data_IF_565700857665
#
_entry.id   IF_565700857665
#
_cell.length_a   1.000
_cell.length_b   1.000
_cell.length_c   1.000
_cell.angle_alpha   90.00
_cell.angle_beta   90.00
_cell.angle_gamma   90.00
#
_symmetry.space_group_name_H-M   'P 1'
#
loop_
_entity.id
_entity.type
_entity.pdbx_description
1 polymer ?
#
# COMPACT_ATOMS: atom_id res chain seq x y z
N UNK A 1 -61.04 8.30 -43.72
CA UNK A 1 -60.94 7.12 -42.87
C UNK A 1 -59.30 7.31 -43.26
N UNK A 2 -58.62 7.52 -41.93
CA UNK A 2 -56.89 8.10 -41.79
C UNK A 2 -56.28 6.73 -40.67
N UNK A 3 -56.06 5.77 -40.98
CA UNK A 3 -55.68 4.74 -40.10
C UNK A 3 -53.91 5.33 -39.77
N UNK A 4 -54.20 5.49 -38.05
CA UNK A 4 -52.94 6.08 -37.41
C UNK A 4 -52.40 4.47 -37.17
N UNK A 5 -51.27 4.20 -37.47
CA UNK A 5 -50.10 2.83 -37.16
C UNK A 5 -49.60 3.44 -36.13
N UNK A 6 -49.37 2.97 -34.59
CA UNK A 6 -48.53 3.20 -33.70
C UNK A 6 -47.10 2.83 -33.75
N UNK A 7 -45.72 3.16 -33.98
CA UNK A 7 -44.58 2.91 -33.95
C UNK A 7 -44.33 2.37 -32.53
N UNK A 8 -44.18 0.94 -32.27
CA UNK A 8 -43.31 0.65 -31.29
C UNK A 8 -42.04 0.67 -31.06
N UNK A 9 -41.85 1.80 -30.43
CA UNK A 9 -39.74 1.65 -30.35
C UNK A 9 -39.71 0.81 -28.89
N UNK A 10 -38.95 -0.42 -29.98
CA UNK A 10 -38.16 -1.67 -29.15
C UNK A 10 -36.92 -1.60 -28.23
N UNK A 11 -36.64 -1.11 -27.07
CA UNK A 11 -35.62 -0.54 -26.67
C UNK A 11 -34.87 -1.73 -25.83
N UNK A 12 -34.09 -2.37 -26.91
CA UNK A 12 -32.81 -3.01 -26.86
C UNK A 12 -32.02 -2.56 -25.54
N UNK A 13 -32.22 -3.42 -23.68
CA UNK A 13 -31.60 -3.09 -23.13
C UNK A 13 -30.44 -4.54 -23.10
N UNK A 14 -29.34 -3.14 -24.14
CA UNK A 14 -27.79 -3.68 -23.83
C UNK A 14 -27.41 -4.35 -22.43
N UNK A 15 -27.48 -5.66 -22.20
CA UNK A 15 -27.18 -6.16 -21.13
C UNK A 15 -25.60 -6.35 -20.99
N UNK A 16 -25.00 -5.67 -20.31
CA UNK A 16 -23.43 -5.84 -20.25
C UNK A 16 -23.36 -6.82 -19.49
N UNK A 17 -22.80 -7.82 -20.12
CA UNK A 17 -22.39 -9.13 -19.44
C UNK A 17 -21.06 -8.49 -18.92
N UNK A 18 -20.66 -8.87 -17.58
CA UNK A 18 -19.03 -9.04 -16.78
C UNK A 18 -18.20 -9.88 -17.96
N UNK A 19 -17.34 -9.78 -18.37
CA UNK A 19 -16.55 -10.39 -18.77
C UNK A 19 -15.89 -11.26 -17.58
N UNK A 20 -15.81 -11.89 -17.49
CA UNK A 20 -15.69 -12.91 -16.36
C UNK A 20 -13.87 -13.60 -17.46
N UNK A 21 -12.84 -13.01 -16.44
CA UNK A 21 -11.71 -13.28 -17.13
C UNK A 21 -11.55 -15.07 -16.66
N UNK A 22 -11.35 -15.81 -17.54
CA UNK A 22 -11.03 -17.78 -16.89
C UNK A 22 -9.61 -17.55 -16.47
N UNK A 23 -9.11 -16.77 -16.07
CA UNK A 23 -7.64 -17.02 -15.29
C UNK A 23 -7.51 -17.58 -13.47
N UNK A 24 -8.38 -17.72 -13.34
CA UNK A 24 -8.73 -18.03 -11.34
C UNK A 24 -7.80 -17.00 -10.60
N UNK A 25 -7.64 -15.94 -11.14
CA UNK A 25 -7.63 -14.61 -10.47
C UNK A 25 -8.47 -13.90 -10.03
N UNK A 26 -8.33 -13.34 -8.72
CA UNK A 26 -9.53 -12.31 -7.97
C UNK A 26 -9.40 -11.18 -8.83
N UNK A 27 -10.27 -10.99 -9.49
CA UNK A 27 -10.44 -9.34 -10.34
C UNK A 27 -10.28 -8.49 -9.59
N UNK A 28 -9.60 -7.80 -9.92
CA UNK A 28 -8.66 -6.19 -10.12
C UNK A 28 -10.34 -5.39 -9.73
N UNK A 29 -10.16 -5.29 -8.44
CA UNK A 29 -11.64 -4.12 -8.43
C UNK A 29 -10.76 -2.58 -7.83
N UNK A 30 -10.97 -2.05 -8.96
CA UNK A 30 -10.24 -0.12 -9.47
C UNK A 30 -11.49 0.83 -9.12
N UNK A 31 -11.26 1.76 -9.03
CA UNK A 31 -11.96 2.80 -8.63
C UNK A 31 -11.83 4.11 -7.87
N UNK A 32 -12.93 4.41 -7.93
CA UNK A 32 -12.14 6.32 -6.81
C UNK A 32 -12.78 6.23 -5.38
N UNK A 33 -11.32 6.06 -4.34
CA UNK A 33 -11.39 5.99 -2.82
C UNK A 33 -11.58 7.43 -2.40
N UNK A 34 -11.74 7.43 -1.36
CA UNK A 34 -10.95 8.71 -0.37
C UNK A 34 -9.92 8.13 0.50
N UNK A 35 -9.06 9.30 0.54
CA UNK A 35 -8.11 8.98 1.41
C UNK A 35 -8.36 9.53 2.99
N UNK A 36 -8.16 8.87 3.96
CA UNK A 36 -8.47 8.84 5.24
C UNK A 36 -7.64 9.33 5.87
N UNK A 37 -6.04 8.78 5.92
CA UNK A 37 -5.35 9.13 6.73
C UNK A 37 -4.25 8.46 6.19
N UNK A 38 -2.68 9.36 6.15
CA UNK A 38 -1.33 8.64 5.89
C UNK A 38 -0.65 9.19 7.18
N UNK A 39 -0.28 7.85 7.88
CA UNK A 39 0.66 8.31 8.49
C UNK A 39 2.19 7.49 8.34
N UNK A 40 3.46 8.44 8.85
CA UNK A 40 4.62 7.42 8.85
C UNK A 40 5.27 7.22 10.48
N UNK A 41 5.37 5.83 9.95
CA UNK A 41 5.63 5.56 11.51
C UNK A 41 7.10 5.66 11.75
N UNK A 42 7.88 5.44 13.00
CA UNK A 42 9.31 5.11 12.48
C UNK A 42 8.78 4.39 14.06
N UNK A 43 9.55 2.89 13.62
CA UNK A 43 9.75 1.88 15.10
C UNK A 43 11.79 2.00 15.20
N UNK A 44 11.88 1.57 16.36
CA UNK A 44 13.42 1.76 16.58
C UNK A 44 13.60 0.18 17.07
N UNK A 45 14.16 -0.53 16.08
CA UNK A 45 14.19 -2.03 16.77
C UNK A 45 15.86 -2.56 17.13
N UNK A 46 16.27 -3.08 18.38
CA UNK A 46 17.44 -3.36 19.02
C UNK A 46 17.84 -4.39 18.09
N UNK A 47 18.85 -4.66 16.96
CA UNK A 47 19.69 -5.03 16.76
C UNK A 47 20.96 -5.63 17.45
N UNK A 48 20.92 -6.73 17.00
CA UNK A 48 21.99 -7.47 18.29
C UNK A 48 23.43 -6.93 18.12
N UNK A 49 24.51 -6.86 19.12
CA UNK A 49 25.31 -5.82 19.50
C UNK A 49 26.51 -6.03 18.12
N UNK A 50 27.31 -5.22 17.63
CA UNK A 50 28.04 -5.28 16.99
C UNK A 50 29.26 -5.72 17.70
N UNK A 51 29.97 -6.99 17.62
CA UNK A 51 31.11 -7.25 17.84
C UNK A 51 32.38 -6.87 17.73
N UNK A 52 32.96 -5.68 18.29
CA UNK A 52 34.09 -5.45 17.67
C UNK A 52 35.14 -5.90 18.04
N UNK A 53 36.04 -6.78 17.65
CA UNK A 53 37.46 -7.79 18.12
C UNK A 53 38.45 -6.59 17.59
N UNK A 54 39.40 -6.09 18.70
CA UNK A 54 40.40 -5.03 19.00
C UNK A 54 41.64 -6.19 19.11
N UNK A 55 42.60 -5.74 18.28
CA UNK A 55 43.67 -6.59 18.43
C UNK A 55 45.19 -5.47 18.12
N UNK A 56 45.33 -5.62 19.66
CA UNK A 56 46.96 -4.82 19.84
C UNK A 56 47.60 -5.24 20.50
N UNK A 57 49.01 -5.23 20.38
CA UNK A 57 50.43 -5.77 21.10
C UNK A 57 50.56 -4.78 21.92
N UNK A 58 50.74 -5.74 23.33
CA UNK A 58 51.17 -4.62 24.47
C UNK A 58 52.44 -4.26 24.40
N UNK A 59 53.04 -3.49 25.40
CA UNK A 59 54.28 -2.94 25.39
C UNK A 59 55.87 -4.31 25.46
N UNK A 60 55.37 -5.09 26.35
CA UNK A 60 55.92 -6.50 25.95
C UNK A 60 55.94 -7.44 24.76
N UNK A 61 55.10 -6.90 23.97
CA UNK A 61 55.08 -7.84 22.39
C UNK A 61 53.97 -8.49 22.60
N UNK A 62 53.04 -8.79 23.23
CA UNK A 62 52.34 -9.90 23.47
C UNK A 62 50.85 -9.25 22.95
N UNK A 63 50.40 -10.00 21.99
CA UNK A 63 48.99 -10.28 21.45
C UNK A 63 48.09 -9.62 22.84
N UNK A 64 47.30 -9.00 22.66
CA UNK A 64 46.65 -8.68 23.52
C UNK A 64 44.87 -8.25 22.47
N UNK A 65 43.99 -9.26 23.05
CA UNK A 65 42.78 -9.00 22.15
C UNK A 65 41.71 -8.60 23.17
N UNK A 66 40.48 -7.29 22.88
CA UNK A 66 39.43 -7.45 23.53
C UNK A 66 38.28 -7.04 22.41
N UNK A 67 37.21 -7.74 23.05
CA UNK A 67 36.08 -7.56 22.83
C UNK A 67 34.87 -6.47 22.93
N UNK A 68 34.66 -5.63 22.14
CA UNK A 68 33.51 -4.65 22.38
C UNK A 68 32.27 -5.02 21.78
N UNK A 69 31.41 -4.47 22.56
CA UNK A 69 29.94 -4.50 22.03
C UNK A 69 29.05 -3.61 22.26
N UNK A 70 28.81 -2.65 20.99
CA UNK A 70 28.02 -2.18 20.69
C UNK A 70 27.13 -2.15 20.80
N UNK A 71 25.76 -1.53 21.47
CA UNK A 71 24.64 -2.02 20.92
C UNK A 71 24.00 -1.09 20.00
N UNK A 72 23.42 -1.76 18.74
CA UNK A 72 23.07 -1.09 17.77
C UNK A 72 21.80 -0.95 17.24
N UNK A 73 20.89 0.21 17.43
CA UNK A 73 19.80 0.45 17.26
C UNK A 73 19.10 0.53 15.28
N UNK A 74 18.61 -0.42 15.12
CA UNK A 74 17.98 -0.08 13.59
C UNK A 74 16.55 1.20 13.04
N UNK A 75 16.30 1.42 12.79
CA UNK A 75 15.13 2.69 12.37
C UNK A 75 14.74 2.13 11.45
N UNK A 76 13.54 1.37 11.79
CA UNK A 76 12.41 0.79 10.75
C UNK A 76 11.27 1.57 9.95
N UNK A 77 11.56 2.28 8.73
CA UNK A 77 10.16 3.47 8.79
C UNK A 77 9.31 2.39 7.62
N UNK A 78 8.13 3.01 7.78
CA UNK A 78 7.22 2.38 7.41
C UNK A 78 5.73 3.86 7.26
N UNK A 79 5.00 3.57 5.75
CA UNK A 79 4.10 4.48 5.59
C UNK A 79 2.86 3.91 5.94
N UNK A 80 1.52 4.28 6.69
CA UNK A 80 0.43 3.39 6.86
C UNK A 80 -0.75 4.16 6.02
N UNK A 81 -1.13 4.27 5.46
CA UNK A 81 -2.24 4.48 4.38
C UNK A 81 -3.64 3.96 4.66
N UNK A 82 -4.75 4.94 4.93
CA UNK A 82 -6.06 4.70 5.08
C UNK A 82 -6.89 5.13 4.41
N UNK A 83 -7.44 4.29 3.51
CA UNK A 83 -8.25 4.48 2.10
C UNK A 83 -9.89 3.86 2.38
N UNK A 84 -10.74 4.64 2.25
CA UNK A 84 -12.14 3.95 2.35
C UNK A 84 -12.56 4.03 0.74
N UNK A 85 -12.55 2.42 0.30
CA UNK A 85 -13.00 2.07 -0.89
C UNK A 85 -14.35 1.51 -1.18
N UNK A 86 -15.47 1.69 -1.67
CA UNK A 86 -16.30 0.80 -2.06
C UNK A 86 -17.31 -0.06 -0.55
N UNK A 87 -17.30 0.94 0.22
CA UNK A 87 -18.02 0.91 1.85
C UNK A 87 -17.06 -0.03 2.65
N UNK A 88 -15.98 -0.02 2.52
CA UNK A 88 -14.68 -0.86 3.26
C UNK A 88 -13.50 0.27 3.26
N UNK A 89 -13.22 0.27 4.86
CA UNK A 89 -11.86 0.69 4.87
C UNK A 89 -10.67 -0.16 5.05
N UNK A 90 -9.98 0.12 3.98
CA UNK A 90 -8.47 -0.63 4.00
C UNK A 90 -7.31 0.12 4.92
N UNK A 91 -6.37 -0.71 5.60
CA UNK A 91 -4.96 0.12 5.71
C UNK A 91 -4.60 -0.93 5.65
N UNK A 92 -3.57 -0.02 4.63
CA UNK A 92 -2.23 -0.57 3.74
C UNK A 92 -0.85 -0.13 4.63
N UNK A 93 -0.16 -0.72 4.61
CA UNK A 93 1.57 -0.76 5.15
C UNK A 93 1.88 -0.81 3.82
N UNK A 94 3.86 -0.26 4.08
CA UNK A 94 4.52 -0.14 3.18
C UNK A 94 6.01 0.43 4.08
N UNK A 95 6.83 0.08 3.17
CA UNK A 95 8.59 0.24 3.77
C UNK A 95 8.27 1.78 3.11
N UNK A 96 9.32 2.42 4.27
CA UNK A 96 9.78 4.00 3.82
C UNK A 96 10.77 3.88 2.94
N UNK A 97 11.39 2.92 2.68
CA UNK A 97 12.63 2.82 1.30
C UNK A 97 12.27 1.95 0.10
N UNK A 98 10.95 1.80 -0.01
CA UNK A 98 10.77 1.30 -1.08
C UNK A 98 10.84 2.22 -2.50
N UNK A 99 11.02 1.81 -3.24
CA UNK A 99 10.97 2.54 -4.74
C UNK A 99 9.77 3.00 -5.42
N UNK A 100 9.01 3.98 -4.89
CA UNK A 100 7.73 4.16 -4.80
C UNK A 100 8.08 5.63 -5.59
N UNK A 101 7.10 5.83 -6.72
CA UNK A 101 6.88 7.14 -7.54
C UNK A 101 6.72 8.55 -6.93
N UNK A 102 6.13 8.14 -6.04
CA UNK A 102 5.93 9.43 -4.77
C UNK A 102 5.42 9.33 -3.33
N UNK A 103 5.71 9.95 -2.62
CA UNK A 103 5.97 10.27 -1.05
C UNK A 103 4.50 10.17 -0.68
N UNK A 104 3.70 8.80 -0.17
CA UNK A 104 2.53 8.90 -0.04
C UNK A 104 1.95 10.00 0.71
N UNK A 105 3.18 10.40 2.07
CA UNK A 105 2.67 11.68 2.61
C UNK A 105 1.97 13.12 1.99
N UNK A 106 2.36 13.09 0.96
CA UNK A 106 2.15 14.24 -0.44
C UNK A 106 0.30 14.11 -0.62
N UNK A 107 0.06 13.17 -0.34
CA UNK A 107 -1.30 13.18 -0.91
C UNK A 107 -2.32 14.15 0.23
N UNK A 108 -3.22 14.59 0.23
CA UNK A 108 -4.39 15.69 0.57
C UNK A 108 -5.45 14.15 1.42
N UNK A 109 -5.54 14.20 2.60
CA UNK A 109 -6.43 13.56 3.25
C UNK A 109 -7.92 14.34 3.10
N UNK A 110 -8.57 13.35 2.84
CA UNK A 110 -10.42 13.70 2.19
C UNK A 110 -9.94 13.95 0.76
N UNK A 111 -9.32 13.75 -0.44
CA UNK A 111 -9.60 13.79 -1.46
C UNK A 111 -9.45 12.36 -1.91
N UNK A 112 -10.17 12.85 -2.93
CA UNK A 112 -11.44 11.45 -3.90
C UNK A 112 -8.96 11.19 -4.71
N UNK A 113 -9.18 9.80 -4.83
CA UNK A 113 -7.70 9.15 -5.39
C UNK A 113 -7.86 7.75 -6.16
N UNK A 114 -7.18 7.45 -7.19
CA UNK A 114 -7.26 5.89 -7.82
C UNK A 114 -7.19 4.75 -6.91
N UNK A 115 -7.68 4.29 -6.83
CA UNK A 115 -7.59 2.87 -6.15
C UNK A 115 -7.94 1.80 -6.25
N UNK A 116 -6.54 1.07 -6.57
CA UNK A 116 -6.94 -1.23 -6.91
C UNK A 116 -7.00 -1.59 -5.79
N UNK A 117 -7.47 -2.34 -5.65
CA UNK A 117 -7.56 -3.74 -4.87
C UNK A 117 -7.10 -5.21 -5.45
N UNK A 118 -5.45 -5.68 -5.35
CA UNK A 118 -5.33 -7.15 -6.05
C UNK A 118 -4.89 -7.62 -4.48
N UNK A 119 -5.94 -8.48 -4.31
CA UNK A 119 -5.71 -9.59 -3.41
C UNK A 119 -5.72 -8.74 -1.89
N UNK A 120 -4.04 -8.73 -1.20
CA UNK A 120 -3.89 -8.04 -0.33
C UNK A 120 -2.96 -6.83 -0.53
N UNK A 121 -2.97 -6.52 -2.28
CA UNK A 121 -2.21 -5.23 -2.24
C UNK A 121 -2.98 -4.09 -2.93
N UNK A 122 -2.76 -2.70 -2.69
CA UNK A 122 -3.42 -1.67 -2.39
C UNK A 122 -2.75 -0.74 -3.16
N UNK A 123 -3.04 -0.57 -4.16
CA UNK A 123 -2.37 0.35 -5.49
C UNK A 123 -3.36 1.63 -5.10
N UNK A 124 -2.56 3.14 -4.88
CA UNK A 124 -3.30 4.56 -5.35
C UNK A 124 -2.37 4.94 -6.17
N UNK A 125 -3.24 5.21 -7.13
CA UNK A 125 -3.06 5.76 -8.30
C UNK A 125 -3.38 7.40 -8.24
N UNK A 126 -2.24 8.57 -8.34
CA UNK A 126 -2.74 10.01 -8.43
C UNK A 126 -3.06 10.32 -9.99
N UNK A 127 -3.52 11.26 -10.43
CA UNK A 127 -3.99 12.04 -11.67
C UNK A 127 -3.05 12.24 -12.45
N UNK A 128 -1.30 12.08 -12.27
CA UNK A 128 -0.51 12.08 -13.05
C UNK A 128 -0.11 10.58 -13.69
N UNK A 129 -1.05 9.71 -13.58
CA UNK A 129 -0.53 8.51 -13.26
C UNK A 129 0.74 7.92 -12.62
N UNK A 130 1.26 8.45 -11.62
CA UNK A 130 1.59 7.84 -10.33
C UNK A 130 1.31 6.79 -9.60
N UNK A 131 2.03 5.92 -9.04
CA UNK A 131 1.64 4.70 -8.18
C UNK A 131 1.97 4.65 -6.87
N UNK A 132 1.72 4.52 -5.88
CA UNK A 132 2.03 3.98 -4.90
C UNK A 132 1.63 2.35 -4.62
N UNK A 133 2.61 1.69 -3.97
CA UNK A 133 1.56 0.34 -3.01
C UNK A 133 1.74 -0.33 -1.68
N UNK A 134 0.59 -0.63 -1.91
CA UNK A 134 1.08 -0.80 0.12
C UNK A 134 0.19 -2.41 0.17
N UNK A 135 0.78 -3.30 1.32
CA UNK A 135 0.15 -4.43 1.99
C UNK A 135 -0.59 -4.55 2.93
N UNK A 136 -2.48 -4.51 2.22
CA UNK A 136 -3.38 -4.64 2.96
C UNK A 136 -3.31 -5.42 4.35
N UNK A 137 -3.12 -4.89 5.45
CA UNK A 137 -3.00 -5.22 6.98
C UNK A 137 -4.10 -5.32 7.61
N UNK A 138 -4.85 -4.71 7.09
CA UNK A 138 -6.36 -4.90 7.95
C UNK A 138 -7.24 -4.00 6.53
N UNK A 139 -8.98 -4.78 6.99
CA UNK A 139 -10.16 -3.91 6.16
C UNK A 139 -10.96 -4.17 6.90
N UNK A 140 -11.97 -3.26 7.13
CA UNK A 140 -13.53 -3.10 7.89
C UNK A 140 -14.26 -2.34 7.15
N UNK A 141 -15.48 -3.56 6.90
CA UNK A 141 -16.88 -3.11 6.20
C UNK A 141 -17.34 -2.58 6.93
N UNK A 142 -17.37 -1.30 6.96
CA UNK A 142 -18.98 -0.94 7.25
C UNK A 142 -20.24 -0.96 7.51
N UNK A 143 -20.72 -1.52 8.12
CA UNK A 143 -22.19 -1.74 8.31
C UNK A 143 -22.87 -0.95 8.12
N UNK A 144 -24.28 -0.97 7.36
CA UNK A 144 -24.67 0.28 6.93
C UNK A 144 -26.23 0.58 8.47
#
# INVERSE_FOLDING_TARGET
MTTVVPAIATIALLWATPVVAADGRTPYSCGTGTLVDVERVTDTIPVESVTIVHRRRDHRGRRVEWIERTPSERQDRRYVVTIQFDSVTYIGESSANAPWDFNPTRLVINDDIGVCIDRNRLVVQRPDGKTYKATIVHAVRERP
#
